data_IF_459094481773
#
_entry.id   IF_459094481773
#
_cell.length_a   1.000
_cell.length_b   1.000
_cell.length_c   1.000
_cell.angle_alpha   90.00
_cell.angle_beta   90.00
_cell.angle_gamma   90.00
#
_symmetry.space_group_name_H-M   'P 1'
#
loop_
_entity.id
_entity.type
_entity.pdbx_description
1 polymer ?
#
# COMPACT_ATOMS: atom_id res chain seq x y z
N UNK A 1 -13.09 16.06 11.92
CA UNK A 1 -13.03 15.70 10.90
C UNK A 1 -11.64 15.73 11.54
N UNK A 2 -10.43 15.22 12.07
CA UNK A 2 -9.34 15.02 12.02
C UNK A 2 -7.97 14.35 11.06
N UNK A 3 -7.26 15.10 10.87
CA UNK A 3 -5.99 14.90 10.06
C UNK A 3 -4.87 15.09 10.64
N UNK A 4 -3.71 13.91 10.69
CA UNK A 4 -2.48 13.88 11.05
C UNK A 4 -1.91 13.55 10.10
N UNK A 5 -0.55 14.92 9.94
CA UNK A 5 0.41 14.83 8.73
C UNK A 5 2.22 14.13 9.50
N UNK A 6 2.99 13.48 8.87
CA UNK A 6 4.09 12.66 9.47
C UNK A 6 4.50 13.04 8.19
N UNK A 7 5.66 13.99 8.58
CA UNK A 7 6.68 15.01 7.94
C UNK A 7 8.03 13.91 8.22
N UNK A 8 8.31 12.62 7.53
CA UNK A 8 9.08 11.84 7.22
C UNK A 8 9.31 11.00 6.59
N UNK A 9 10.52 10.24 6.44
CA UNK A 9 10.46 8.55 5.41
C UNK A 9 9.21 8.00 5.75
N UNK A 10 8.73 7.03 5.16
CA UNK A 10 7.46 6.29 4.90
C UNK A 10 8.30 5.09 6.02
N UNK A 11 10.10 4.77 5.90
CA UNK A 11 10.18 3.56 6.33
C UNK A 11 10.82 4.05 7.54
N UNK A 12 10.55 4.92 7.87
CA UNK A 12 10.90 5.51 9.51
C UNK A 12 9.52 5.93 10.23
N UNK A 13 8.67 6.77 9.46
CA UNK A 13 7.60 6.96 9.66
C UNK A 13 6.19 6.16 10.24
N UNK A 14 5.85 4.60 9.37
CA UNK A 14 4.97 3.86 9.96
C UNK A 14 5.85 2.86 10.92
N UNK A 15 6.62 2.46 11.37
CA UNK A 15 6.92 2.25 12.28
C UNK A 15 6.51 2.28 13.79
N UNK A 16 6.80 3.53 13.88
CA UNK A 16 6.30 4.63 14.94
C UNK A 16 4.24 4.86 14.99
N UNK A 17 3.88 4.78 14.07
CA UNK A 17 2.56 4.54 14.59
C UNK A 17 1.96 3.50 14.72
N UNK A 18 0.61 4.01 15.51
CA UNK A 18 0.05 2.56 16.10
C UNK A 18 -1.58 3.34 15.90
N UNK A 19 -1.54 3.04 14.79
CA UNK A 19 -3.10 3.16 13.93
C UNK A 19 -3.76 1.70 13.67
N UNK A 20 -5.04 1.52 13.36
CA UNK A 20 -5.19 0.50 12.72
C UNK A 20 -6.23 1.25 11.69
N UNK A 21 -5.76 0.81 10.49
CA UNK A 21 -6.14 1.21 8.70
C UNK A 21 -7.50 0.61 8.48
N UNK A 22 -8.71 1.56 8.36
CA UNK A 22 -9.80 0.57 7.48
C UNK A 22 -9.11 0.67 6.15
N UNK A 23 -8.38 1.78 5.44
CA UNK A 23 -8.53 1.87 4.16
C UNK A 23 -6.97 2.37 3.81
N UNK A 24 -6.21 1.79 2.73
CA UNK A 24 -5.01 2.41 2.43
C UNK A 24 -4.96 3.56 1.53
N UNK A 25 -4.76 4.19 0.57
CA UNK A 25 -4.62 4.89 -0.38
C UNK A 25 -3.01 4.58 0.12
N UNK A 26 -2.45 3.96 -1.14
CA UNK A 26 -0.98 3.04 -1.52
C UNK A 26 -0.66 4.04 -2.67
N UNK A 27 -0.20 5.56 -2.52
CA UNK A 27 0.17 6.38 -3.44
C UNK A 27 1.32 6.71 -3.68
N UNK A 28 2.27 7.74 -4.49
CA UNK A 28 3.23 8.10 -4.15
C UNK A 28 3.98 8.12 -6.01
N UNK A 29 5.38 8.66 -6.34
CA UNK A 29 5.73 7.83 -7.04
C UNK A 29 5.76 6.87 -7.87
N UNK A 30 5.98 6.26 -9.19
CA UNK A 30 5.77 5.04 -9.43
C UNK A 30 6.71 4.22 -8.91
N UNK A 31 7.11 2.98 -9.04
CA UNK A 31 8.03 2.06 -8.00
C UNK A 31 9.54 2.26 -9.26
N UNK A 32 9.28 2.61 -10.43
CA UNK A 32 10.46 2.45 -11.34
C UNK A 32 11.23 4.28 -10.71
N UNK A 33 10.53 5.23 -10.72
CA UNK A 33 10.84 6.61 -10.42
C UNK A 33 11.06 6.94 -8.49
N UNK A 34 10.39 6.47 -7.66
CA UNK A 34 10.79 6.02 -6.47
C UNK A 34 11.08 4.84 -5.65
N UNK A 35 11.81 3.93 -6.06
CA UNK A 35 12.10 2.25 -5.63
C UNK A 35 11.75 2.66 -4.03
N UNK A 36 12.69 3.87 -3.78
CA UNK A 36 12.77 3.92 -2.30
C UNK A 36 11.92 3.48 -1.41
N UNK A 37 10.66 4.04 -1.70
CA UNK A 37 9.38 3.97 -1.10
C UNK A 37 8.89 2.43 -0.91
N UNK A 38 8.92 1.44 -2.17
CA UNK A 38 8.25 0.94 -2.14
C UNK A 38 8.97 -0.62 -1.92
N UNK A 39 9.35 -0.47 -0.55
CA UNK A 39 10.44 -1.84 0.24
C UNK A 39 9.23 -2.76 1.02
N UNK A 40 9.89 -3.39 1.38
CA UNK A 40 9.33 -4.87 2.16
C UNK A 40 8.70 -4.09 3.63
N UNK A 41 9.40 -2.91 3.99
CA UNK A 41 9.39 -2.16 5.21
C UNK A 41 7.87 -2.01 5.15
N UNK A 42 7.31 -0.82 3.93
CA UNK A 42 6.21 -0.40 3.53
C UNK A 42 5.23 -1.60 3.58
N UNK A 43 5.29 -2.79 3.16
CA UNK A 43 4.72 -3.82 2.83
C UNK A 43 3.93 -4.41 4.20
N UNK A 44 5.00 -4.83 5.00
CA UNK A 44 5.29 -5.35 6.59
C UNK A 44 4.53 -4.42 7.55
N UNK A 45 4.96 -3.12 7.42
CA UNK A 45 3.80 -2.01 8.33
C UNK A 45 2.80 -1.98 8.05
N UNK A 46 2.42 -1.91 6.56
CA UNK A 46 1.02 -2.43 6.40
C UNK A 46 0.09 -3.41 6.89
N UNK A 47 0.81 -4.69 6.84
CA UNK A 47 0.03 -5.87 7.43
C UNK A 47 -0.05 -4.69 8.71
N UNK A 48 0.96 -4.95 9.68
CA UNK A 48 1.01 -4.76 10.84
C UNK A 48 -0.29 -3.94 11.58
N UNK A 49 -0.30 -2.58 10.68
CA UNK A 49 -1.60 -1.56 10.64
C UNK A 49 -2.83 -1.88 10.07
N UNK A 50 -2.91 -2.91 9.60
CA UNK A 50 -4.49 -3.82 9.07
C UNK A 50 -5.07 -4.20 9.96
N UNK A 51 -6.59 -4.92 9.54
CA UNK A 51 -7.32 -5.62 10.36
C UNK A 51 -7.70 -6.62 9.31
N UNK A 52 -8.45 -7.29 9.92
CA UNK A 52 -8.77 -8.20 9.17
C UNK A 52 -10.21 -8.18 7.93
N UNK A 53 -10.38 -7.36 6.42
CA UNK A 53 -10.99 -6.56 5.81
C UNK A 53 -10.81 -5.22 5.31
N UNK A 54 -9.42 -4.78 6.10
CA UNK A 54 -8.97 -3.18 5.84
C UNK A 54 -8.49 -3.76 3.92
N UNK A 55 -9.12 -2.19 3.31
CA UNK A 55 -8.80 -2.56 2.05
C UNK A 55 -7.68 -1.45 1.67
N UNK A 56 -7.15 -2.08 0.36
CA UNK A 56 -6.23 -1.13 -0.54
C UNK A 56 -6.39 -0.71 -2.04
N UNK A 57 -5.90 0.59 -2.15
CA UNK A 57 -5.93 0.79 -3.80
C UNK A 57 -4.46 1.50 -4.00
N UNK A 58 -4.36 0.85 -5.08
CA UNK A 58 -3.25 1.59 -5.85
C UNK A 58 -2.98 1.63 -7.19
N UNK A 59 -2.41 2.76 -7.61
CA UNK A 59 -2.20 2.75 -9.22
C UNK A 59 -1.25 2.34 -9.74
N UNK A 60 -0.51 1.78 -9.53
CA UNK A 60 0.58 0.60 -10.01
C UNK A 60 -0.01 -0.96 -9.86
N UNK A 61 0.11 -1.34 -11.17
CA UNK A 61 0.31 -2.74 -10.84
C UNK A 61 1.87 -3.53 -11.57
N UNK A 62 2.41 -2.79 -10.67
CA UNK A 62 4.11 -3.34 -10.61
C UNK A 62 4.36 -4.74 -10.26
N UNK A 63 4.96 -5.34 -10.61
CA UNK A 63 5.15 -6.87 -10.04
C UNK A 63 5.73 -7.28 -8.62
N UNK A 64 6.71 -6.10 -8.71
CA UNK A 64 7.25 -6.24 -6.97
C UNK A 64 6.10 -5.92 -5.90
N UNK A 65 4.97 -4.89 -6.60
CA UNK A 65 4.25 -4.35 -5.42
C UNK A 65 3.22 -5.60 -5.32
N UNK A 66 2.76 -6.08 -6.07
CA UNK A 66 1.67 -7.28 -6.19
C UNK A 66 2.26 -8.29 -5.39
N UNK A 67 3.89 -8.72 -5.47
CA UNK A 67 4.72 -9.82 -4.51
C UNK A 67 4.49 -9.19 -3.17
N UNK A 68 4.83 -7.56 -2.76
CA UNK A 68 4.97 -7.59 -1.87
C UNK A 68 3.76 -7.45 -0.89
N UNK A 69 2.33 -6.85 -1.59
CA UNK A 69 1.00 -7.19 -0.92
C UNK A 69 0.60 -8.53 -0.51
N UNK A 70 1.07 -9.79 -1.71
CA UNK A 70 0.70 -10.48 -1.45
C UNK A 70 1.53 -11.65 -0.57
N UNK A 71 2.71 -11.37 0.04
CA UNK A 71 3.48 -12.30 0.49
C UNK A 71 3.13 -11.41 2.17
N UNK A 72 2.15 -9.93 2.46
CA UNK A 72 1.89 -9.71 3.24
C UNK A 72 0.18 -9.94 3.77
N UNK A 73 -0.08 -11.06 2.95
CA UNK A 73 -1.61 -11.52 3.04
C UNK A 73 -3.04 -10.27 2.62
N UNK A 74 -2.24 -9.64 1.44
CA UNK A 74 -3.20 -8.79 1.50
C UNK A 74 -3.91 -9.44 0.19
N UNK A 75 -5.12 -9.62 -0.44
CA UNK A 75 -6.04 -10.29 -1.58
C UNK A 75 -5.21 -9.12 -3.07
N UNK A 76 -5.25 -9.78 -3.90
CA UNK A 76 -4.98 -8.72 -4.82
C UNK A 76 -5.92 -8.79 -6.11
N UNK A 77 -6.85 -8.06 -6.59
CA UNK A 77 -7.51 -8.02 -7.38
C UNK A 77 -7.02 -6.85 -8.47
N UNK A 78 -7.01 -7.30 -9.34
CA UNK A 78 -6.53 -5.94 -11.03
C UNK A 78 -7.94 -5.53 -11.22
N UNK A 79 -7.71 -4.49 -11.41
CA UNK A 79 -8.82 -3.65 -11.96
C UNK A 79 -8.30 -2.83 -13.25
N UNK A 80 -9.29 -2.49 -14.33
CA UNK A 80 -9.01 -1.59 -14.87
C UNK A 80 -8.42 -0.19 -14.50
N UNK A 81 -7.17 0.27 -15.20
CA UNK A 81 -6.59 1.55 -15.00
C UNK A 81 -7.34 2.27 -15.75
N UNK A 82 -7.18 3.48 -14.94
CA UNK A 82 -7.94 4.73 -15.27
C UNK A 82 -6.66 5.50 -16.46
N UNK A 83 -7.27 6.17 -17.17
CA UNK A 83 -7.30 6.92 -18.51
C UNK A 83 -6.21 5.83 -19.54
N UNK A 84 -5.00 6.26 -20.25
CA UNK A 84 -3.84 5.42 -20.46
C UNK A 84 -3.36 4.39 -19.75
N UNK A 85 -3.47 4.21 -18.42
CA UNK A 85 -3.22 3.07 -17.84
C UNK A 85 -3.51 1.38 -17.91
N UNK A 86 -3.31 0.36 -18.42
CA UNK A 86 -4.08 -1.18 -18.22
C UNK A 86 -4.47 -1.10 -17.76
N UNK A 87 -3.41 -1.32 -16.22
CA UNK A 87 -4.19 -1.52 -14.69
C UNK A 87 -4.00 -0.87 -13.71
N UNK A 88 -5.04 -1.10 -12.79
CA UNK A 88 -4.50 -0.36 -11.51
C UNK A 88 -4.80 -1.97 -10.24
N UNK A 89 -4.66 -1.70 -8.71
CA UNK A 89 -4.28 -2.85 -8.20
C UNK A 89 -5.38 -2.48 -6.50
N UNK A 90 -6.48 -3.21 -6.51
CA UNK A 90 -7.41 -3.24 -5.08
C UNK A 90 -7.19 -4.00 -4.55
N UNK A 91 -7.68 -4.45 -3.27
CA UNK A 91 -7.79 -5.68 -2.66
C UNK A 91 -7.86 -5.09 -1.24
N UNK A 92 -7.86 -6.41 -0.42
CA UNK A 92 -8.26 -6.69 1.30
C UNK A 92 -7.20 -7.54 1.91
N UNK A 93 -6.44 -6.90 3.50
CA UNK A 93 -6.31 -7.83 3.84
C UNK A 93 -7.05 -8.79 4.53
N UNK A 94 -6.32 -10.73 4.23
CA UNK A 94 -7.16 -11.43 4.79
C UNK A 94 -5.89 -12.27 4.54
N UNK A 95 -5.62 -12.39 6.00
CA UNK A 95 -4.24 -13.40 6.16
C UNK A 95 -4.83 -14.55 6.18
#
# INVERSE_FOLDING_TARGET
>A
MEITICIEDINIALPKLNILADVWFLDGFSPAKNPAMWTPVLFNEMRRLSGKGTSYATFTSASMVQKGLRENGFKIKKQPGFGKKREMLSGVYCP
#
